data_IF_062071134839
#
_entry.id   IF_062071134839
#
_cell.length_a   1.000
_cell.length_b   1.000
_cell.length_c   1.000
_cell.angle_alpha   90.00
_cell.angle_beta   90.00
_cell.angle_gamma   90.00
#
_symmetry.space_group_name_H-M   'P 1'
#
loop_
_entity.id
_entity.type
_entity.pdbx_description
1 polymer ?
#
# COMPACT_ATOMS: atom_id res chain seq x y z
N UNK A 1 48.88 9.94 -19.51
CA UNK A 1 48.10 8.61 -19.54
C UNK A 1 46.57 8.57 -19.69
N UNK A 2 45.81 8.15 -20.64
CA UNK A 2 44.58 8.09 -20.40
C UNK A 2 44.42 6.94 -19.91
N UNK A 3 43.01 7.18 -18.95
CA UNK A 3 42.67 6.01 -18.30
C UNK A 3 41.04 5.44 -18.83
N UNK A 4 40.63 4.17 -18.56
CA UNK A 4 39.43 3.60 -18.82
C UNK A 4 38.60 3.00 -17.62
N UNK A 5 37.18 3.00 -17.35
CA UNK A 5 37.18 2.30 -16.42
C UNK A 5 36.75 0.69 -16.47
N UNK A 6 37.30 -0.02 -15.48
CA UNK A 6 36.73 -1.60 -15.56
C UNK A 6 36.07 -1.98 -14.49
N UNK A 7 34.99 -1.96 -14.75
CA UNK A 7 33.98 -1.95 -13.86
C UNK A 7 33.40 -3.69 -13.19
N UNK A 8 33.07 -3.55 -11.91
CA UNK A 8 32.43 -4.96 -11.35
C UNK A 8 31.19 -5.24 -12.10
N UNK A 9 31.30 -7.08 -11.91
CA UNK A 9 29.90 -7.20 -11.84
C UNK A 9 28.68 -6.43 -11.24
N UNK A 10 27.46 -6.81 -11.32
CA UNK A 10 26.40 -6.12 -10.63
C UNK A 10 26.03 -6.95 -9.39
N UNK A 11 26.31 -6.54 -8.49
CA UNK A 11 25.89 -6.74 -7.02
C UNK A 11 24.69 -6.67 -7.19
N UNK A 12 23.27 -7.12 -6.29
CA UNK A 12 22.04 -6.67 -5.77
C UNK A 12 22.29 -6.39 -4.28
N UNK A 13 21.31 -5.41 -3.80
CA UNK A 13 21.62 -4.75 -2.56
C UNK A 13 20.59 -4.82 -1.60
N UNK A 14 19.29 -4.86 -2.37
CA UNK A 14 17.53 -4.83 -1.72
C UNK A 14 17.25 -5.89 -2.27
N UNK A 15 16.22 -6.42 -1.24
CA UNK A 15 15.07 -7.30 -1.47
C UNK A 15 14.36 -6.46 -2.92
N UNK A 16 13.72 -7.73 -3.16
CA UNK A 16 12.37 -6.88 -4.15
C UNK A 16 11.86 -6.78 -3.76
N UNK A 17 10.82 -5.46 -4.11
CA UNK A 17 9.93 -4.37 -3.42
C UNK A 17 8.50 -4.94 -3.33
N UNK A 18 8.68 -6.49 -4.11
CA UNK A 18 7.26 -6.62 -4.27
C UNK A 18 7.51 -8.37 -4.47
N UNK A 19 6.74 -9.09 -3.82
CA UNK A 19 6.53 -10.91 -4.13
C UNK A 19 6.01 -11.37 -4.96
N UNK A 20 4.94 -10.40 -5.71
CA UNK A 20 4.30 -10.50 -7.06
C UNK A 20 3.99 -9.15 -7.90
N UNK A 21 3.94 -9.10 -9.30
CA UNK A 21 3.12 -7.83 -9.93
C UNK A 21 4.30 -6.54 -10.16
N UNK A 22 5.78 -7.02 -10.90
CA UNK A 22 6.25 -6.52 -11.24
C UNK A 22 6.63 -5.66 -10.36
N UNK A 23 7.80 -6.23 -9.18
CA UNK A 23 8.98 -5.47 -8.16
C UNK A 23 9.84 -4.78 -8.75
N UNK A 24 11.00 -3.65 -7.84
CA UNK A 24 12.29 -3.82 -8.73
C UNK A 24 13.12 -3.38 -6.96
N UNK A 25 14.36 -4.27 -7.37
CA UNK A 25 15.51 -4.75 -6.53
C UNK A 25 16.24 -3.36 -6.90
N UNK A 26 16.93 -3.01 -5.88
CA UNK A 26 18.65 -2.29 -6.59
C UNK A 26 19.62 -3.28 -6.87
N UNK A 27 20.67 -2.60 -7.41
CA UNK A 27 22.16 -3.23 -7.80
C UNK A 27 23.10 -1.82 -7.58
N UNK A 28 23.96 -2.54 -7.51
CA UNK A 28 25.22 -1.24 -7.53
C UNK A 28 26.27 -2.46 -8.43
N UNK A 29 27.48 -1.13 -8.08
CA UNK A 29 28.46 -2.12 -8.95
C UNK A 29 29.83 -1.07 -8.70
N UNK A 30 31.20 -1.40 -8.25
CA UNK A 30 32.29 -1.02 -8.12
C UNK A 30 33.09 -0.77 -9.52
N UNK A 31 33.54 -0.11 -9.75
CA UNK A 31 35.22 0.46 -10.64
C UNK A 31 36.20 0.71 -10.40
N UNK A 32 37.23 0.13 -11.39
CA UNK A 32 38.91 0.88 -11.28
C UNK A 32 39.34 1.42 -12.34
N UNK A 33 39.91 2.44 -12.00
CA UNK A 33 41.01 2.90 -13.61
C UNK A 33 41.50 2.26 -13.55
N UNK A 34 42.09 2.13 -15.01
CA UNK A 34 43.02 0.57 -16.02
C UNK A 34 43.38 1.98 -16.88
N UNK A 35 44.59 1.74 -17.37
CA UNK A 35 45.48 2.21 -18.64
C UNK A 35 44.36 1.77 -20.11
N UNK A 36 43.87 2.84 -21.26
CA UNK A 36 43.31 2.95 -21.68
C UNK A 36 43.66 1.85 -22.89
N UNK A 37 43.06 0.92 -23.30
CA UNK A 37 43.24 -0.39 -24.53
C UNK A 37 43.14 -1.31 -23.59
N UNK A 38 42.62 -1.57 -22.07
CA UNK A 38 42.61 -2.69 -21.56
C UNK A 38 42.00 -3.60 -21.99
N UNK A 39 41.68 -4.47 -21.83
CA UNK A 39 40.33 -5.81 -22.06
C UNK A 39 39.28 -5.47 -21.20
N UNK A 40 38.03 -5.07 -21.60
CA UNK A 40 36.72 -5.14 -20.80
C UNK A 40 36.32 -3.69 -20.68
N UNK A 41 37.09 -3.15 -20.63
CA UNK A 41 37.78 -1.57 -19.84
C UNK A 41 36.72 -0.97 -20.77
N UNK A 42 35.76 0.02 -20.22
CA UNK A 42 34.99 0.89 -20.84
C UNK A 42 35.27 2.28 -20.45
N UNK A 43 34.61 3.45 -21.05
CA UNK A 43 35.03 4.84 -20.61
C UNK A 43 34.25 5.01 -19.31
N UNK A 44 34.93 6.03 -18.58
CA UNK A 44 34.14 6.16 -17.06
C UNK A 44 32.65 7.04 -17.17
N UNK A 45 32.16 6.64 -16.09
CA UNK A 45 30.96 7.92 -15.82
C UNK A 45 29.89 6.99 -15.93
N UNK A 46 29.63 5.67 -16.53
CA UNK A 46 28.42 4.43 -16.54
C UNK A 46 27.99 4.81 -14.95
N UNK A 47 26.86 4.27 -15.09
CA UNK A 47 26.23 4.29 -13.54
C UNK A 47 26.97 3.40 -12.38
N UNK A 48 26.91 3.97 -11.44
CA UNK A 48 27.06 2.64 -10.34
C UNK A 48 25.97 2.09 -9.67
N UNK A 49 24.70 2.52 -10.25
CA UNK A 49 23.50 1.65 -9.24
C UNK A 49 22.77 2.44 -10.10
N UNK A 50 21.85 1.03 -10.34
CA UNK A 50 20.35 0.36 -11.11
C UNK A 50 19.59 -0.18 -10.22
N UNK A 51 18.40 -0.02 -11.00
CA UNK A 51 17.29 -1.09 -10.87
C UNK A 51 16.90 -1.78 -11.71
N UNK A 52 16.83 -3.12 -11.14
CA UNK A 52 16.85 -4.64 -11.68
C UNK A 52 15.03 -5.05 -11.77
N UNK A 53 14.17 -5.40 -12.49
CA UNK A 53 13.13 -5.49 -12.31
C UNK A 53 13.16 -6.84 -12.10
N UNK A 54 12.28 -7.60 -10.36
CA UNK A 54 11.89 -8.83 -10.29
C UNK A 54 10.60 -9.43 -9.91
N UNK A 55 10.25 -10.35 -9.50
CA UNK A 55 8.89 -11.01 -9.39
C UNK A 55 7.75 -11.13 -9.89
N UNK A 56 8.19 -10.44 -11.71
CA UNK A 56 7.61 -10.24 -12.52
C UNK A 56 6.18 -11.05 -13.02
N UNK A 57 5.95 -12.10 -11.92
CA UNK A 57 4.72 -13.46 -12.28
C UNK A 57 3.61 -12.51 -11.20
N UNK A 58 2.32 -12.50 -11.63
CA UNK A 58 1.03 -12.25 -11.37
C UNK A 58 0.74 -12.41 -10.38
N UNK A 59 0.31 -11.23 -9.16
CA UNK A 59 -0.43 -11.88 -8.39
C UNK A 59 -1.21 -12.73 -7.79
N UNK A 60 -1.45 -13.55 -7.30
CA UNK A 60 -2.32 -14.61 -6.88
C UNK A 60 -4.06 -13.42 -6.48
N UNK A 61 -5.38 -13.53 -7.48
CA UNK A 61 -6.37 -13.17 -7.05
C UNK A 61 -6.23 -13.74 -5.64
N UNK A 62 -7.24 -12.82 -5.05
CA UNK A 62 -7.92 -12.80 -3.90
C UNK A 62 -9.17 -13.84 -3.83
N UNK A 63 -8.81 -15.34 -3.45
CA UNK A 63 -10.15 -16.05 -3.74
C UNK A 63 -11.09 -15.97 -3.30
N UNK A 64 -12.20 -15.46 -3.66
CA UNK A 64 -13.32 -15.60 -3.17
C UNK A 64 -13.95 -17.00 -2.58
N UNK A 65 -13.28 -17.10 -1.53
CA UNK A 65 -13.68 -18.69 -0.57
C UNK A 65 -15.11 -17.80 -0.36
N UNK A 66 -16.04 -18.63 -1.20
CA UNK A 66 -17.59 -18.40 -0.84
C UNK A 66 -18.11 -18.64 0.36
N UNK A 67 -18.59 -17.28 0.99
CA UNK A 67 -18.60 -17.05 2.34
C UNK A 67 -20.51 -17.88 2.13
N UNK A 68 -20.30 -18.65 1.81
CA UNK A 68 -21.34 -19.49 1.76
C UNK A 68 -21.57 -20.72 2.93
N UNK A 69 -20.44 -20.90 3.90
CA UNK A 69 -20.55 -21.01 5.03
C UNK A 69 -21.36 -19.88 5.39
N UNK A 70 -23.02 -20.32 5.45
CA UNK A 70 -24.21 -19.35 6.69
C UNK A 70 -23.28 -19.06 7.65
N UNK A 71 -23.35 -17.66 7.77
CA UNK A 71 -23.52 -17.24 9.50
C UNK A 71 -24.43 -17.73 10.07
N UNK A 72 -24.66 -18.20 11.48
CA UNK A 72 -25.38 -18.66 11.75
C UNK A 72 -26.52 -17.67 12.80
N UNK A 73 -26.80 -16.96 11.66
CA UNK A 73 -27.93 -16.26 12.23
C UNK A 73 -28.76 -16.86 13.43
N UNK A 74 -29.36 -15.75 14.38
CA UNK A 74 -29.84 -16.95 15.49
C UNK A 74 -30.99 -17.00 14.83
N UNK A 75 -32.14 -17.77 15.16
CA UNK A 75 -33.21 -18.03 14.42
C UNK A 75 -34.24 -16.91 14.91
N UNK A 76 -34.64 -16.23 13.74
CA UNK A 76 -35.32 -14.96 13.72
C UNK A 76 -37.22 -15.72 14.51
N UNK A 77 -36.53 -14.98 15.78
CA UNK A 77 -38.35 -15.42 16.80
C UNK A 77 -39.21 -14.42 15.37
N UNK A 78 -40.49 -15.43 14.72
CA UNK A 78 -41.89 -14.73 14.50
C UNK A 78 -42.46 -14.52 15.90
N UNK A 79 -42.36 -13.32 16.32
CA UNK A 79 -43.09 -12.77 16.86
C UNK A 79 -44.25 -12.14 16.58
N UNK A 80 -45.06 -13.06 16.37
CA UNK A 80 -45.67 -12.71 14.88
C UNK A 80 -47.44 -11.80 15.40
N UNK A 81 -46.85 -10.77 15.14
CA UNK A 81 -47.94 -9.08 14.96
C UNK A 81 -48.38 -9.12 13.69
N UNK A 82 -48.99 -10.38 13.05
CA UNK A 82 -50.05 -9.38 12.18
C UNK A 82 -50.87 -8.71 11.88
N UNK A 83 -50.41 -7.69 12.72
CA UNK A 83 -51.16 -6.45 12.94
C UNK A 83 -51.39 -5.82 11.01
N UNK A 84 -53.07 -5.78 11.09
CA UNK A 84 -53.32 -5.28 9.72
C UNK A 84 -52.77 -3.37 9.32
N UNK A 85 -52.33 -3.32 8.33
CA UNK A 85 -52.46 -2.55 7.25
C UNK A 85 -52.67 -0.91 7.62
N UNK A 86 -51.90 -0.15 7.80
CA UNK A 86 -51.50 1.42 7.38
C UNK A 86 -51.08 1.87 6.66
N UNK A 87 -51.12 2.45 5.67
CA UNK A 87 -50.64 2.96 4.46
C UNK A 87 -49.95 4.90 4.81
N UNK A 88 -49.62 5.09 5.46
CA UNK A 88 -49.22 6.57 5.90
C UNK A 88 -47.60 7.18 5.76
N UNK A 89 -47.41 7.71 4.80
CA UNK A 89 -46.45 8.65 4.62
C UNK A 89 -46.16 10.40 5.47
N UNK A 90 -45.25 10.14 6.70
CA UNK A 90 -45.56 11.26 7.08
C UNK A 90 -44.06 11.88 6.55
N UNK A 91 -44.16 12.84 5.52
CA UNK A 91 -43.57 13.76 5.45
C UNK A 91 -43.37 14.91 6.32
N UNK A 92 -42.31 15.11 6.80
CA UNK A 92 -41.98 15.99 7.97
C UNK A 92 -40.41 16.85 7.74
N UNK A 93 -40.84 18.31 7.65
CA UNK A 93 -39.94 19.10 7.31
C UNK A 93 -39.35 19.31 8.62
N UNK A 94 -37.81 19.56 8.08
CA UNK A 94 -36.90 20.06 9.28
C UNK A 94 -37.23 21.36 9.17
N UNK A 95 -37.79 21.47 11.08
CA UNK A 95 -37.45 22.73 11.61
C UNK A 95 -37.14 22.61 13.07
N UNK A 96 -35.63 23.75 13.35
CA UNK A 96 -34.74 23.15 14.40
C UNK A 96 -34.74 24.28 15.15
N UNK A 97 -34.90 24.38 16.75
CA UNK A 97 -34.45 25.17 17.83
C UNK A 97 -33.16 24.68 18.55
N UNK A 98 -32.42 25.85 19.25
CA UNK A 98 -31.80 25.29 20.62
C UNK A 98 -32.34 24.93 22.22
N UNK A 99 -32.23 24.83 23.31
CA UNK A 99 -30.90 24.90 23.82
C UNK A 99 -31.11 23.44 25.16
N UNK A 100 -29.78 23.67 26.19
CA UNK A 100 -28.31 23.91 26.28
C UNK A 100 -27.83 23.05 27.66
N UNK A 101 -26.75 22.95 27.75
CA UNK A 101 -25.77 22.69 28.98
C UNK A 101 -25.48 20.78 29.14
N UNK A 102 -24.54 20.26 29.68
CA UNK A 102 -23.89 21.18 31.02
C UNK A 102 -22.07 20.58 30.80
N UNK A 103 -21.32 21.70 31.23
CA UNK A 103 -19.98 21.88 31.54
C UNK A 103 -19.31 20.00 31.33
N UNK A 104 -18.05 19.99 30.54
CA UNK A 104 -16.59 19.11 31.32
C UNK A 104 -15.75 20.07 31.35
N UNK A 105 -15.00 20.32 32.38
CA UNK A 105 -13.77 21.36 32.48
C UNK A 105 -12.42 20.51 31.95
N UNK A 106 -12.08 21.07 31.35
CA UNK A 106 -10.62 21.07 30.63
C UNK A 106 -9.87 22.24 30.79
N UNK A 107 -8.49 21.89 31.59
CA UNK A 107 -7.40 22.91 32.23
C UNK A 107 -6.93 23.36 31.49
N UNK A 108 -6.09 24.29 30.93
CA UNK A 108 -5.17 24.68 29.37
C UNK A 108 -3.87 24.91 30.55
N UNK A 109 -2.66 24.25 30.21
CA UNK A 109 -1.63 24.78 29.89
C UNK A 109 -0.65 24.71 28.72
N UNK A 110 -0.73 25.94 27.81
CA UNK A 110 0.14 26.10 26.59
C UNK A 110 0.89 27.02 27.15
N UNK A 111 2.58 27.03 27.11
CA UNK A 111 3.09 27.80 26.92
C UNK A 111 4.59 27.69 26.36
N UNK A 112 4.87 28.57 25.36
CA UNK A 112 6.23 28.95 24.44
C UNK A 112 7.51 28.11 25.36
#
# INVERSE_FOLDING_TARGET
MELECLYTPWATISSCTRTCGDGFKVQVRAFSFVPKGTPLAQDCGKDLSRNETCNINACPTPQVDDVDQPLLLPPVVDTGLSGPNTNVHPVHVVTGVVDAGTAGTAALVELH
#
